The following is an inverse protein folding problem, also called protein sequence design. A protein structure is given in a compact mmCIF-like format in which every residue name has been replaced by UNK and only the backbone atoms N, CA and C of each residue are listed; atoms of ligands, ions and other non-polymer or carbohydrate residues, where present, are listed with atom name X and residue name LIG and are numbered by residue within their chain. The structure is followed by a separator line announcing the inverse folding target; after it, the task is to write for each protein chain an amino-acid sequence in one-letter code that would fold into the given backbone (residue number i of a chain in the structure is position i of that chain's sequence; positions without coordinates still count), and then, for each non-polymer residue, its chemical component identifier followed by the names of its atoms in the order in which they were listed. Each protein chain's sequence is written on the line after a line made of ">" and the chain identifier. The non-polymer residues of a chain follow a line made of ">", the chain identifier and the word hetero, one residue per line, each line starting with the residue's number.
data_IF_652926964127
#
_entry.id   IF_652926964127
#
_cell.length_a   1.000
_cell.length_b   1.000
_cell.length_c   1.000
_cell.angle_alpha   90.00
_cell.angle_beta   90.00
_cell.angle_gamma   90.00
#
_symmetry.space_group_name_H-M   'P 1'
#
loop_
_entity.id
_entity.type
_entity.pdbx_description
1 polymer ?
#
# COMPACT_ATOMS: atom_id res chain seq x y z
N UNK A 1 -17.35 8.21 18.17
CA UNK A 1 -15.45 8.66 19.10
C UNK A 1 -15.58 7.02 19.80
N UNK A 2 -14.69 6.81 20.31
CA UNK A 2 -14.32 6.10 21.18
C UNK A 2 -15.31 5.74 22.36
N UNK A 3 -15.92 6.71 23.06
CA UNK A 3 -17.27 7.10 23.74
C UNK A 3 -18.50 6.61 23.07
N UNK A 4 -18.60 5.63 21.93
CA UNK A 4 -19.49 5.43 21.26
C UNK A 4 -20.49 6.73 20.66
N UNK A 5 -20.01 8.24 20.98
CA UNK A 5 -21.06 9.64 20.34
C UNK A 5 -20.67 10.07 19.59
N UNK A 6 -21.24 10.77 18.74
CA UNK A 6 -20.84 11.30 17.55
C UNK A 6 -20.68 13.00 17.78
N UNK A 7 -20.07 13.61 17.13
CA UNK A 7 -19.85 15.17 17.70
C UNK A 7 -20.21 16.68 16.06
N UNK A 8 -20.60 15.35 15.37
CA UNK A 8 -21.47 15.80 14.39
C UNK A 8 -23.16 15.70 14.27
N UNK A 9 -23.68 16.71 13.50
CA UNK A 9 -24.98 17.12 13.52
C UNK A 9 -25.41 17.60 11.86
N UNK A 10 -26.72 17.65 11.28
CA UNK A 10 -26.78 18.26 10.32
C UNK A 10 -28.42 18.20 10.40
N UNK A 11 -28.71 19.30 10.72
CA UNK A 11 -30.27 19.43 10.65
C UNK A 11 -30.80 18.80 11.46
N UNK A 12 -30.33 18.92 12.31
CA UNK A 12 -31.27 18.21 13.92
C UNK A 12 -30.32 16.60 13.91
N UNK A 13 -30.09 16.31 12.91
CA UNK A 13 -29.90 14.87 12.76
C UNK A 13 -28.12 13.81 12.87
N UNK A 14 -28.07 13.37 13.67
CA UNK A 14 -26.83 12.98 13.71
C UNK A 14 -26.05 12.08 12.71
N UNK A 15 -25.19 12.75 12.28
CA UNK A 15 -24.18 12.00 11.78
C UNK A 15 -22.93 11.33 12.03
N UNK A 16 -22.84 10.26 11.67
CA UNK A 16 -21.31 9.58 12.13
C UNK A 16 -20.08 9.53 11.58
N UNK A 17 -18.70 9.97 12.91
CA UNK A 17 -17.73 9.96 12.24
C UNK A 17 -16.99 8.60 11.33
N UNK A 18 -16.35 9.29 10.39
CA UNK A 18 -15.52 7.68 10.16
C UNK A 18 -14.24 7.94 10.02
N UNK A 19 -13.59 6.35 10.15
CA UNK A 19 -11.97 6.23 9.96
C UNK A 19 -11.80 7.00 11.44
N UNK A 20 -12.48 8.03 12.19
CA UNK A 20 -12.26 8.50 13.45
C UNK A 20 -11.73 9.98 13.09
N UNK A 21 -11.67 10.22 11.77
CA UNK A 21 -10.69 11.48 11.54
C UNK A 21 -12.21 12.13 10.92
N UNK A 22 -12.94 12.33 10.22
CA UNK A 22 -13.99 12.56 9.41
C UNK A 22 -13.48 14.08 8.78
N UNK A 23 -11.88 13.80 7.79
CA UNK A 23 -11.40 15.10 7.02
C UNK A 23 -12.27 15.97 6.47
N UNK A 24 -13.67 15.40 5.69
CA UNK A 24 -14.47 15.70 4.73
C UNK A 24 -15.23 16.82 5.53
N UNK A 25 -14.66 18.32 6.08
CA UNK A 25 -15.57 19.12 7.26
C UNK A 25 -14.29 20.38 7.18
N UNK A 26 -14.81 21.33 7.66
CA UNK A 26 -13.62 22.26 7.78
C UNK A 26 -13.09 22.26 9.53
N UNK A 27 -14.07 22.08 10.39
CA UNK A 27 -13.68 21.61 11.32
C UNK A 27 -14.00 19.75 11.64
N UNK A 28 -13.37 19.12 12.59
CA UNK A 28 -13.42 17.81 13.22
C UNK A 28 -12.93 17.62 14.38
N UNK A 29 -13.03 16.57 15.02
CA UNK A 29 -13.12 16.24 16.40
C UNK A 29 -12.36 14.69 16.44
N UNK A 30 -11.28 15.00 17.02
CA UNK A 30 -10.69 13.63 17.09
C UNK A 30 -10.12 12.69 18.37
N UNK A 31 -9.62 11.98 18.28
CA UNK A 31 -8.70 11.57 20.01
C UNK A 31 -7.60 11.81 19.54
N UNK A 32 -6.97 12.13 21.09
CA UNK A 32 -5.36 12.33 20.78
C UNK A 32 -4.50 11.32 20.46
N UNK A 33 -4.99 10.24 20.63
CA UNK A 33 -4.36 8.91 20.10
C UNK A 33 -4.23 8.94 18.44
N UNK A 34 -5.02 9.67 17.69
CA UNK A 34 -5.15 9.64 16.14
C UNK A 34 -4.57 11.12 16.22
N UNK A 35 -4.11 12.27 16.93
CA UNK A 35 -3.34 12.94 16.46
C UNK A 35 -1.93 13.35 16.40
N UNK A 36 -0.88 13.22 15.20
CA UNK A 36 0.50 13.86 15.19
C UNK A 36 0.95 14.84 15.15
N UNK A 37 1.50 16.24 15.86
CA UNK A 37 1.88 16.99 16.01
C UNK A 37 3.14 17.01 14.75
N UNK A 38 3.54 17.80 13.78
CA UNK A 38 3.76 17.67 12.96
C UNK A 38 4.74 19.35 13.02
N UNK A 39 5.73 19.44 11.77
CA UNK A 39 6.58 21.10 11.55
C UNK A 39 5.62 22.01 11.02
N UNK A 40 5.37 23.32 12.17
CA UNK A 40 4.55 24.15 11.57
C UNK A 40 4.86 25.03 10.02
N UNK A 41 5.94 24.68 9.50
CA UNK A 41 6.65 24.81 8.35
C UNK A 41 5.70 23.83 7.15
N UNK A 42 5.78 22.93 7.24
CA UNK A 42 5.04 21.90 7.00
C UNK A 42 3.98 22.42 5.22
N UNK A 43 4.26 22.06 3.84
CA UNK A 43 2.85 22.42 3.24
C UNK A 43 1.75 21.94 3.21
N UNK A 44 0.68 22.41 3.80
CA UNK A 44 -0.24 21.33 4.74
C UNK A 44 -0.85 20.58 2.85
N UNK A 45 -1.13 21.49 2.00
CA UNK A 45 -1.52 20.97 0.75
C UNK A 45 -0.55 20.07 -0.19
N UNK A 46 0.32 19.61 0.55
CA UNK A 46 1.38 18.63 0.09
C UNK A 46 1.24 17.08 1.35
N UNK A 47 1.42 17.78 2.44
CA UNK A 47 1.47 16.98 3.02
C UNK A 47 0.32 16.19 3.86
N UNK A 48 -0.83 16.27 3.42
CA UNK A 48 -1.93 15.84 3.76
C UNK A 48 -1.89 13.66 3.85
N UNK A 49 -1.49 14.04 2.30
CA UNK A 49 -1.00 12.43 1.55
C UNK A 49 0.03 11.29 2.24
N UNK A 50 0.42 12.47 3.22
CA UNK A 50 1.25 11.44 4.16
C UNK A 50 0.23 10.83 5.65
N UNK A 51 -0.79 11.19 5.58
CA UNK A 51 -1.80 10.57 6.87
C UNK A 51 -2.27 9.48 6.46
N UNK A 52 -2.17 8.83 4.97
CA UNK A 52 -2.39 7.74 4.57
C UNK A 52 -1.58 7.03 3.59
N UNK A 53 -1.80 7.28 2.40
CA UNK A 53 -1.37 6.14 0.78
C UNK A 53 0.44 6.85 0.79
N UNK A 54 0.83 7.41 1.48
CA UNK A 54 2.54 7.67 1.23
C UNK A 54 3.23 6.62 2.50
N UNK A 55 2.84 6.64 3.79
CA UNK A 55 3.15 5.78 4.76
C UNK A 55 2.75 4.30 4.60
N UNK A 56 1.01 3.66 3.84
CA UNK A 56 0.82 2.82 3.70
C UNK A 56 1.50 2.00 2.40
N UNK A 57 1.95 2.83 1.45
CA UNK A 57 2.76 2.27 0.50
C UNK A 57 4.64 2.46 0.41
N UNK A 58 4.92 3.38 1.32
CA UNK A 58 6.41 3.20 1.42
C UNK A 58 6.74 2.50 2.40
N UNK A 59 5.64 2.14 3.45
CA UNK A 59 6.22 1.33 4.46
C UNK A 59 6.27 -0.15 4.57
N UNK A 60 4.64 -0.49 3.65
CA UNK A 60 4.95 -1.40 2.97
C UNK A 60 5.97 -1.91 2.25
N UNK A 61 6.30 -1.63 1.47
CA UNK A 61 8.05 -1.98 0.77
C UNK A 61 9.25 -1.98 1.74
N UNK A 62 9.81 -1.06 2.74
CA UNK A 62 10.26 -1.05 3.66
C UNK A 62 10.45 -1.85 4.59
N UNK A 63 9.44 -1.55 5.44
CA UNK A 63 8.52 -2.05 6.92
C UNK A 63 8.37 -3.64 6.73
N UNK A 64 7.31 -4.05 6.04
CA UNK A 64 6.57 -4.79 5.79
C UNK A 64 7.31 -5.75 4.71
N UNK A 65 7.56 -5.36 3.86
CA UNK A 65 8.09 -6.53 2.99
C UNK A 65 9.55 -6.39 3.06
N UNK A 66 10.23 -5.64 3.89
CA UNK A 66 11.53 -5.39 3.86
C UNK A 66 12.09 -5.87 2.94
N UNK A 67 11.65 -4.62 1.66
CA UNK A 67 12.70 -4.99 0.34
C UNK A 67 14.23 -4.54 0.92
N UNK A 68 14.99 -5.13 -0.06
CA UNK A 68 16.43 -5.98 0.10
C UNK A 68 17.22 -4.93 -1.36
N UNK A 69 18.10 -4.90 -1.64
CA UNK A 69 18.99 -4.11 -2.35
C UNK A 69 18.91 -5.43 -2.97
N UNK A 70 18.99 -5.45 -4.65
CA UNK A 70 19.00 -6.66 -5.75
C UNK A 70 17.60 -6.92 -6.35
N UNK A 71 16.79 -6.71 -5.33
CA UNK A 71 15.68 -7.38 -5.56
C UNK A 71 14.96 -7.05 -6.81
N UNK A 72 13.57 -8.11 -6.95
CA UNK A 72 12.77 -7.58 -8.56
C UNK A 72 11.62 -7.60 -7.39
N UNK A 73 10.95 -6.32 -7.50
CA UNK A 73 9.75 -6.08 -7.28
C UNK A 73 8.30 -5.99 -7.98
N UNK A 74 7.18 -6.90 -7.69
CA UNK A 74 6.22 -6.45 -8.65
C UNK A 74 4.99 -5.87 -8.05
N UNK A 75 4.35 -4.60 -8.42
CA UNK A 75 3.60 -3.73 -8.17
C UNK A 75 2.20 -4.05 -8.62
N UNK A 76 1.01 -4.24 -7.99
CA UNK A 76 -0.21 -4.79 -8.77
C UNK A 76 -0.96 -3.54 -8.53
N UNK A 77 -1.76 -2.24 -9.36
CA UNK A 77 -2.29 -1.41 -9.40
C UNK A 77 -1.00 -0.15 -9.10
N UNK A 78 -1.24 0.94 -9.96
CA UNK A 78 -0.25 2.08 -9.86
C UNK A 78 -1.17 3.68 -9.41
N UNK A 79 -2.14 3.55 -8.63
CA UNK A 79 -2.68 4.17 -8.03
C UNK A 79 -1.82 5.08 -6.58
N UNK A 80 -2.19 6.47 -6.19
CA UNK A 80 -1.36 6.44 -4.86
C UNK A 80 -0.37 5.82 -3.52
N UNK A 81 -1.09 4.93 -3.48
CA UNK A 81 -0.67 3.92 -2.61
C UNK A 81 0.72 3.27 -3.33
N UNK A 82 0.38 2.76 -4.55
CA UNK A 82 1.18 1.52 -5.52
C UNK A 82 2.25 2.73 -5.86
N UNK A 83 2.16 4.01 -5.87
CA UNK A 83 3.43 4.63 -6.58
C UNK A 83 4.19 4.78 -5.26
N UNK A 84 3.73 5.23 -4.44
CA UNK A 84 4.26 5.27 -2.66
C UNK A 84 5.00 3.88 -2.72
N UNK A 85 4.69 2.67 -3.22
CA UNK A 85 5.39 1.13 -2.84
C UNK A 85 6.69 1.36 -3.83
N UNK A 86 6.31 1.80 -5.19
CA UNK A 86 7.80 2.06 -6.18
C UNK A 86 8.35 3.17 -5.59
N UNK A 87 8.21 4.43 -4.74
CA UNK A 87 9.17 4.67 -4.29
C UNK A 87 9.87 4.22 -3.11
N UNK A 88 9.25 3.19 -1.90
CA UNK A 88 9.75 2.84 -1.08
C UNK A 88 10.73 1.59 -1.64
N UNK A 89 9.91 0.97 -2.47
CA UNK A 89 11.09 -0.46 -3.66
C UNK A 89 12.18 0.64 -4.02
N UNK A 90 12.48 1.46 -4.54
CA UNK A 90 13.53 1.98 -4.85
C UNK A 90 14.60 2.48 -3.97
N UNK A 91 14.16 3.36 -3.08
CA UNK A 91 15.05 3.92 -1.94
C UNK A 91 15.48 2.29 -1.00
N UNK A 92 14.63 1.52 -1.13
CA UNK A 92 15.50 0.26 -0.66
C UNK A 92 16.40 -0.70 -1.67
N UNK A 93 16.35 0.05 -2.44
CA UNK A 93 17.45 -0.48 -3.67
C UNK A 93 17.08 -1.97 -4.53
N UNK A 94 15.71 -1.71 -4.74
CA UNK A 94 15.32 -2.51 -5.78
C UNK A 94 16.17 -2.26 -6.92
N UNK A 95 16.62 -4.11 -7.73
CA UNK A 95 17.47 -3.29 -9.23
C UNK A 95 16.16 -3.73 -10.16
N UNK A 96 14.95 -4.08 -10.23
CA UNK A 96 13.98 -4.08 -11.07
C UNK A 96 12.70 -3.90 -10.00
N UNK A 97 11.81 -3.24 -10.83
CA UNK A 97 10.22 -2.95 -10.50
C UNK A 97 9.55 -2.63 -11.49
N UNK A 98 8.42 -3.69 -11.51
CA UNK A 98 7.31 -4.42 -12.48
C UNK A 98 6.09 -3.72 -11.82
N UNK A 99 5.54 -2.37 -12.79
CA UNK A 99 4.04 -2.16 -12.45
C UNK A 99 3.31 -2.45 -13.42
N UNK A 100 2.16 -3.13 -12.71
CA UNK A 100 1.01 -3.67 -13.61
C UNK A 100 -0.38 -2.83 -13.18
N UNK A 101 -0.40 -2.40 -14.56
CA UNK A 101 -1.74 -1.75 -13.92
C UNK A 101 -2.86 -1.63 -15.56
N UNK A 102 -4.35 -1.34 -15.61
CA UNK A 102 -5.17 -1.54 -16.93
C UNK A 102 -4.92 -0.53 -17.53
N UNK A 103 -4.62 0.64 -16.88
CA UNK A 103 -4.78 1.99 -17.32
C UNK A 103 -3.44 2.60 -17.72
N UNK A 104 -3.00 2.03 -18.73
CA UNK A 104 -1.76 2.56 -19.56
C UNK A 104 -1.38 4.40 -19.20
N UNK A 105 -2.01 5.01 -18.90
CA UNK A 105 -1.52 6.24 -18.95
C UNK A 105 -1.22 7.13 -17.72
N UNK A 106 -1.05 5.98 -16.33
CA UNK A 106 -0.44 5.72 -15.38
C UNK A 106 1.16 5.26 -15.73
N UNK A 107 1.94 4.97 -16.54
CA UNK A 107 3.24 4.25 -16.76
C UNK A 107 3.66 5.43 -16.44
N UNK A 108 3.81 6.66 -17.61
CA UNK A 108 4.61 7.53 -17.62
C UNK A 108 4.88 8.12 -16.31
N UNK A 109 4.32 8.56 -15.45
CA UNK A 109 4.54 8.85 -13.80
C UNK A 109 5.30 7.92 -13.20
N UNK A 110 4.96 6.49 -13.12
CA UNK A 110 4.90 5.37 -12.49
C UNK A 110 6.63 5.20 -12.61
N UNK A 111 7.01 5.20 -13.69
CA UNK A 111 8.27 5.61 -14.31
C UNK A 111 9.60 6.46 -14.04
N UNK A 112 8.72 7.58 -13.92
CA UNK A 112 9.16 8.61 -13.47
C UNK A 112 9.91 8.44 -11.37
N UNK A 113 8.96 7.29 -11.15
CA UNK A 113 9.43 7.24 -9.66
C UNK A 113 10.15 5.88 -9.56
N UNK A 114 10.09 5.20 -10.51
CA UNK A 114 11.15 4.16 -10.36
C UNK A 114 10.84 2.89 -11.53
N UNK A 115 9.83 2.71 -11.38
CA UNK A 115 9.53 1.99 -12.78
C UNK A 115 10.14 1.17 -13.86
N UNK A 116 10.71 0.09 -13.67
CA UNK A 116 11.52 -0.43 -14.83
C UNK A 116 10.57 -1.02 -16.04
N UNK A 117 9.47 -1.59 -15.68
CA UNK A 117 8.93 -2.33 -16.60
C UNK A 117 7.73 -2.19 -16.47
N UNK A 118 6.50 -1.93 -17.62
CA UNK A 118 4.78 -1.50 -16.95
C UNK A 118 4.28 -2.65 -17.87
N UNK A 119 3.05 -3.22 -17.30
CA UNK A 119 2.56 -4.31 -18.12
C UNK A 119 0.93 -3.92 -17.58
N UNK A 120 0.16 -3.90 -18.81
CA UNK A 120 -1.32 -4.07 -19.14
C UNK A 120 -1.52 -5.37 -19.33
N UNK A 121 -2.01 -5.96 -18.21
CA UNK A 121 -3.09 -7.51 -18.17
C UNK A 121 -3.58 -7.77 -19.55
N UNK A 122 -4.60 -6.47 -20.26
CA UNK A 122 -5.55 -6.01 -20.94
C UNK A 122 -4.50 -7.01 -22.43
N UNK A 123 -3.30 -6.60 -22.30
CA UNK A 123 -2.42 -6.57 -23.88
C UNK A 123 -1.93 -7.76 -24.09
N UNK A 124 -1.91 -9.16 -22.53
CA UNK A 124 -1.24 -10.15 -22.45
C UNK A 124 -1.92 -11.18 -23.22
N UNK A 125 -1.21 -12.01 -23.74
CA UNK A 125 -1.91 -13.48 -24.18
C UNK A 125 -1.81 -14.60 -23.30
N UNK A 126 -0.95 -14.43 -22.02
CA UNK A 126 -1.07 -14.78 -20.88
C UNK A 126 -1.48 -14.73 -20.15
N UNK A 127 -2.04 -15.15 -19.09
CA UNK A 127 -2.01 -14.47 -17.32
C UNK A 127 -1.04 -13.72 -16.92
N UNK A 128 -0.89 -12.52 -16.32
CA UNK A 128 -0.08 -11.68 -16.25
C UNK A 128 1.28 -12.16 -14.86
N UNK A 129 0.28 -13.55 -14.25
CA UNK A 129 1.21 -14.61 -13.51
C UNK A 129 2.66 -14.93 -14.29
N UNK A 130 1.98 -15.71 -15.01
CA UNK A 130 2.73 -16.11 -16.30
C UNK A 130 4.00 -15.70 -16.58
N UNK A 131 3.69 -14.48 -17.60
CA UNK A 131 4.65 -13.68 -17.64
C UNK A 131 5.52 -12.52 -16.94
N UNK A 132 4.79 -11.93 -16.07
CA UNK A 132 5.93 -12.08 -14.61
C UNK A 132 6.55 -13.12 -14.53
N UNK A 133 6.35 -14.45 -13.96
CA UNK A 133 7.46 -15.55 -13.80
C UNK A 133 7.89 -15.81 -14.85
N UNK A 134 7.66 -15.56 -16.47
CA UNK A 134 8.92 -15.44 -17.21
C UNK A 134 9.85 -14.21 -16.87
N UNK A 135 9.25 -13.10 -16.93
CA UNK A 135 10.24 -12.60 -17.15
C UNK A 135 11.00 -12.35 -15.82
N UNK A 136 10.99 -12.50 -14.62
CA UNK A 136 11.74 -12.42 -13.17
C UNK A 136 12.20 -13.93 -12.61
N UNK A 137 11.93 -15.03 -13.02
CA UNK A 137 11.98 -15.95 -12.32
C UNK A 137 11.05 -15.61 -10.88
N UNK A 138 10.10 -15.02 -10.26
CA UNK A 138 9.85 -14.51 -8.99
C UNK A 138 8.28 -13.32 -9.23
N UNK A 139 7.25 -13.75 -8.13
CA UNK A 139 6.57 -12.48 -7.50
C UNK A 139 5.13 -12.09 -7.74
N UNK A 140 4.12 -12.17 -6.43
CA UNK A 140 3.09 -12.18 -6.18
C UNK A 140 2.65 -13.63 -5.98
N UNK A 141 1.69 -14.36 -4.86
CA UNK A 141 1.23 -15.60 -4.15
C UNK A 141 1.26 -16.45 -5.48
N UNK A 142 1.00 -16.53 -6.20
CA UNK A 142 1.05 -17.53 -7.82
C UNK A 142 2.15 -17.62 -8.76
N UNK A 143 2.98 -16.07 -8.23
CA UNK A 143 4.42 -15.88 -9.85
C UNK A 143 5.36 -15.82 -8.23
N UNK A 144 5.54 -15.79 -7.28
CA UNK A 144 6.54 -15.65 -6.39
C UNK A 144 7.44 -17.07 -6.10
N UNK A 145 8.94 -16.53 -5.63
CA UNK A 145 9.55 -17.70 -5.92
C UNK A 145 9.16 -18.27 -5.08
N UNK A 146 9.55 -19.76 -5.19
CA UNK A 146 8.46 -21.24 -4.51
C UNK A 146 9.36 -20.76 -3.61
N UNK A 147 10.66 -20.90 -3.24
CA UNK A 147 11.22 -20.77 -1.84
C UNK A 147 11.17 -19.49 -0.90
N UNK A 148 10.96 -18.32 -1.27
CA UNK A 148 11.11 -17.43 0.30
C UNK A 148 10.68 -16.11 -0.97
N UNK A 149 9.84 -16.04 -1.58
CA UNK A 149 8.66 -15.08 -2.16
C UNK A 149 7.86 -14.78 -1.08
N UNK A 150 7.81 -13.07 -1.10
CA UNK A 150 7.23 -12.57 -0.27
C UNK A 150 5.62 -11.66 -0.69
N UNK A 151 4.74 -12.08 -0.56
CA UNK A 151 3.34 -11.84 -1.56
C UNK A 151 2.62 -10.44 0.10
N UNK A 152 2.63 -9.41 0.14
CA UNK A 152 1.95 -8.18 0.62
C UNK A 152 0.62 -7.91 0.12
N UNK A 153 -0.61 -8.09 0.54
CA UNK A 153 -1.99 -7.53 0.38
C UNK A 153 -2.26 -6.16 1.23
N UNK A 154 -2.10 -5.43 0.51
CA UNK A 154 -2.58 -3.79 0.90
C UNK A 154 -4.01 -3.27 0.68
N UNK A 155 -4.87 -3.60 -0.42
CA UNK A 155 -5.52 -3.31 -0.89
C UNK A 155 -6.60 -4.01 -0.15
N UNK A 156 -8.09 -2.92 0.37
CA UNK A 156 -9.17 -3.77 0.81
C UNK A 156 -9.92 -4.68 0.19
N UNK A 157 -9.95 -5.75 0.10
CA UNK A 157 -10.62 -6.51 -0.60
C UNK A 157 -12.75 -6.09 -0.18
N UNK A 158 -13.24 -6.63 -0.63
CA UNK A 158 -14.75 -6.21 -0.11
C UNK A 158 -15.30 -7.15 0.93
N UNK A 159 -16.38 -6.80 1.26
CA UNK A 159 -17.18 -6.74 2.62
C UNK A 159 -17.23 -8.58 2.28
N UNK A 160 -16.89 -9.80 2.78
CA UNK A 160 -17.11 -11.38 2.78
C UNK A 160 -16.36 -11.56 1.78
N UNK A 161 -15.65 -11.32 1.06
CA UNK A 161 -14.70 -12.06 0.29
C UNK A 161 -13.89 -12.93 0.76
N UNK A 162 -13.73 -14.02 -0.01
CA UNK A 162 -12.62 -14.87 0.80
C UNK A 162 -11.33 -14.99 -0.25
N UNK A 163 -10.36 -15.70 0.33
CA UNK A 163 -9.00 -15.82 -0.16
C UNK A 163 -8.66 -17.36 -0.45
N UNK A 164 -8.88 -17.52 -1.92
CA UNK A 164 -8.24 -18.87 -1.91
C UNK A 164 -6.73 -19.28 -2.24
N UNK A 165 -6.35 -20.38 -1.78
CA UNK A 165 -4.85 -20.57 -1.91
C UNK A 165 -4.84 -21.45 -1.84
N UNK A 166 -3.43 -22.25 -2.88
CA UNK A 166 -2.85 -23.48 -3.20
C UNK A 166 -2.53 -23.28 -1.75
N UNK A 167 -2.30 -24.90 -1.03
CA UNK A 167 -1.58 -24.85 0.29
C UNK A 167 -0.21 -25.62 0.32
N UNK A 168 0.00 -26.09 -1.39
CA UNK A 168 1.18 -26.62 -1.94
C UNK A 168 2.01 -25.72 -2.14
N UNK A 169 1.81 -24.29 -2.53
CA UNK A 169 2.66 -22.73 -2.49
C UNK A 169 2.52 -22.33 -1.46
N UNK A 170 2.27 -22.71 -0.42
CA UNK A 170 2.58 -22.44 0.89
C UNK A 170 3.84 -23.29 1.78
N UNK A 171 3.53 -24.72 1.51
CA UNK A 171 4.39 -25.37 2.15
C UNK A 171 6.21 -24.99 1.41
N UNK A 172 5.96 -24.81 0.02
CA UNK A 172 7.70 -24.22 -0.25
C UNK A 172 7.92 -23.37 0.30
N UNK A 173 7.68 -22.62 0.85
CA UNK A 173 8.37 -21.55 1.79
C UNK A 173 7.97 -19.98 1.28
N UNK A 174 6.70 -20.07 0.52
CA UNK A 174 6.30 -18.32 0.68
C UNK A 174 5.79 -18.15 1.61
N UNK A 175 6.10 -16.56 1.72
CA UNK A 175 5.18 -15.92 2.80
C UNK A 175 3.73 -15.16 2.81
N UNK A 176 3.23 -15.07 2.73
CA UNK A 176 1.82 -14.04 2.69
C UNK A 176 1.73 -13.37 3.67
N UNK A 177 1.78 -11.74 3.81
CA UNK A 177 1.22 -11.15 4.71
C UNK A 177 -0.27 -10.00 4.48
N UNK A 178 -0.90 -9.67 5.15
CA UNK A 178 -1.01 -8.42 5.32
C UNK A 178 -0.89 -7.49 6.01
N UNK A 179 -0.73 -5.96 5.37
CA UNK A 179 -0.42 -4.38 6.26
C UNK A 179 -1.65 -3.38 6.26
N UNK A 180 -1.25 -2.91 7.59
CA UNK A 180 -2.21 -1.36 7.69
C UNK A 180 -1.04 -0.32 7.92
N UNK A 181 -1.04 0.50 7.24
CA UNK A 181 -0.81 2.03 7.14
C UNK A 181 0.74 1.40 6.84
N UNK A 182 1.36 0.73 5.85
CA UNK A 182 3.19 -0.03 6.42
C UNK A 182 3.69 -0.30 7.15
N UNK A 183 3.42 -0.74 8.45
CA UNK A 183 3.74 -0.76 9.74
C UNK A 183 5.14 -1.44 10.13
N UNK A 184 5.54 -0.69 10.48
CA UNK A 184 6.44 -0.83 12.07
C UNK A 184 5.60 0.02 12.80
N UNK A 185 5.49 0.05 13.99
CA UNK A 185 5.24 0.72 15.29
C UNK A 185 5.02 1.91 14.92
N UNK A 186 3.74 2.71 15.30
CA UNK A 186 2.84 4.32 15.01
C UNK A 186 4.13 4.85 15.90
N UNK A 187 4.94 5.48 15.60
CA UNK A 187 5.86 6.43 16.26
C UNK A 187 4.97 7.44 16.96
N UNK A 188 4.29 7.05 18.27
CA UNK A 188 3.51 8.02 19.04
C UNK A 188 4.58 8.31 20.15
N UNK A 189 5.62 8.75 19.60
CA UNK A 189 6.57 10.15 20.69
C UNK A 189 6.88 9.25 22.05
N UNK A 190 8.18 8.31 21.71
CA UNK A 190 8.83 8.74 23.00
C UNK A 190 9.37 10.02 23.13
N UNK A 191 8.67 11.07 23.60
CA UNK A 191 9.17 12.08 24.16
C UNK A 191 8.04 12.70 25.39
N UNK A 192 8.33 11.54 26.42
CA UNK A 192 8.54 12.59 27.87
C UNK A 192 9.75 12.40 28.34
#
# INVERSE_FOLDING_TARGET
>A
MLDGTSRFTCKGEKIYHSFGTSTFSEYTVVHEIAVAKIDDAAPMDKICVISCAVPTGYGAAVHSAKVIPGSTCVIFGLGGVGLAIVMGCKASGAARIIGVDINEKKFPWARALGVTDCLNPQNLKKPVQEVVMEMTGTAAWDCCHLSYGVCVIIGMAPHNSQLSLDATKVITGRTLKGVALGGREALISKQY
#
